data_IF_199605759271
#
_entry.id   IF_199605759271
#
_cell.length_a   1.000
_cell.length_b   1.000
_cell.length_c   1.000
_cell.angle_alpha   90.00
_cell.angle_beta   90.00
_cell.angle_gamma   90.00
#
_symmetry.space_group_name_H-M   'P 1'
#
loop_
_entity.id
_entity.type
_entity.pdbx_description
1 polymer ?
#
# COMPACT_ATOMS: atom_id res chain seq x y z
N UNK A 1 21.58 8.49 -0.23
CA UNK A 1 21.15 9.65 -1.00
C UNK A 1 20.11 10.26 0.17
N UNK A 2 18.58 9.50 -0.51
CA UNK A 2 17.48 9.68 0.51
C UNK A 2 17.76 9.91 2.00
N UNK A 3 18.33 8.37 2.46
CA UNK A 3 18.45 7.97 3.80
C UNK A 3 19.53 8.64 3.86
N UNK A 4 20.91 9.22 3.85
CA UNK A 4 21.63 10.08 4.12
C UNK A 4 21.75 11.33 4.48
N UNK A 5 20.32 11.93 3.67
CA UNK A 5 19.79 13.05 4.28
C UNK A 5 18.78 13.06 5.35
N UNK A 6 18.00 11.87 5.66
CA UNK A 6 17.21 11.63 6.35
C UNK A 6 17.99 11.31 7.85
N UNK A 7 19.26 10.97 7.97
CA UNK A 7 19.95 10.40 8.92
C UNK A 7 20.03 11.21 10.26
N UNK A 8 20.00 12.45 9.91
CA UNK A 8 19.58 13.60 11.51
C UNK A 8 18.38 13.17 12.21
N UNK A 9 17.42 12.86 11.53
CA UNK A 9 16.00 12.47 11.96
C UNK A 9 15.43 10.86 12.17
N UNK A 10 16.04 10.26 11.88
CA UNK A 10 15.93 9.04 11.77
C UNK A 10 15.78 8.46 13.65
N UNK A 11 14.97 7.56 13.73
CA UNK A 11 14.82 7.43 15.52
C UNK A 11 14.00 7.99 16.19
N UNK A 12 13.53 9.51 15.71
CA UNK A 12 12.78 10.59 16.08
C UNK A 12 11.01 10.45 15.82
N UNK A 13 10.58 10.82 17.20
CA UNK A 13 8.98 10.68 16.96
C UNK A 13 8.71 12.04 16.45
N UNK A 14 7.58 11.63 15.36
CA UNK A 14 6.87 12.57 13.97
C UNK A 14 6.90 13.50 14.80
N UNK A 15 5.97 13.94 16.16
CA UNK A 15 5.75 15.34 16.35
C UNK A 15 7.18 16.20 16.48
N UNK A 16 8.26 15.62 16.84
CA UNK A 16 9.28 16.53 16.91
C UNK A 16 10.19 16.72 15.23
N UNK A 17 9.51 16.50 14.49
CA UNK A 17 9.91 16.25 12.78
C UNK A 17 9.11 17.25 12.41
N UNK A 18 8.14 17.98 13.47
CA UNK A 18 7.26 19.27 12.62
C UNK A 18 5.56 18.83 11.93
N UNK A 19 5.19 17.36 12.51
CA UNK A 19 4.04 17.16 12.55
C UNK A 19 3.00 18.28 13.22
N UNK A 20 1.57 18.73 12.58
CA UNK A 20 0.73 19.84 13.44
C UNK A 20 0.25 19.23 14.52
N UNK A 21 0.09 19.94 15.63
CA UNK A 21 -0.15 19.51 16.57
C UNK A 21 -2.03 18.80 17.12
N UNK A 22 -2.25 19.09 16.34
CA UNK A 22 -4.11 18.94 16.16
C UNK A 22 -3.53 17.02 15.68
N UNK A 23 -2.72 16.60 14.92
CA UNK A 23 -2.68 15.37 14.55
C UNK A 23 -2.17 14.75 15.44
N UNK A 24 -1.35 14.84 16.35
CA UNK A 24 -0.54 14.16 17.52
C UNK A 24 -1.14 12.99 17.94
N UNK A 25 -2.39 13.22 18.58
CA UNK A 25 -2.77 12.17 19.14
C UNK A 25 -3.95 11.36 18.50
N UNK A 26 -4.18 11.78 16.94
CA UNK A 26 -4.61 10.41 15.92
C UNK A 26 -4.18 9.44 16.32
N UNK A 27 -5.03 8.56 15.52
CA UNK A 27 -4.37 7.63 15.18
C UNK A 27 -3.42 6.97 14.16
N UNK A 28 -2.88 5.57 13.99
CA UNK A 28 -2.10 5.58 12.86
C UNK A 28 -2.60 4.96 11.85
N UNK A 29 -3.88 5.32 11.58
CA UNK A 29 -4.66 4.32 10.30
C UNK A 29 -5.00 5.16 9.37
N UNK A 30 -5.82 4.50 8.25
CA UNK A 30 -6.28 5.27 7.61
C UNK A 30 -5.34 5.94 6.15
N UNK A 31 -5.83 7.30 6.10
CA UNK A 31 -5.15 8.22 5.25
C UNK A 31 -4.08 9.28 6.01
N UNK A 32 -4.37 9.39 7.66
CA UNK A 32 -3.25 10.53 8.26
C UNK A 32 -2.28 9.76 8.12
N UNK A 33 -1.44 8.40 8.14
CA UNK A 33 0.10 8.62 7.67
C UNK A 33 0.79 9.04 6.68
N UNK A 34 -0.03 9.33 5.39
CA UNK A 34 0.34 10.28 4.25
C UNK A 34 1.02 11.24 4.69
N UNK A 35 0.41 11.91 6.43
CA UNK A 35 1.13 13.21 6.90
C UNK A 35 2.79 13.12 7.17
N UNK A 36 2.91 11.79 7.69
CA UNK A 36 4.09 11.17 7.56
C UNK A 36 5.13 11.51 6.49
N UNK A 37 4.47 10.95 5.37
CA UNK A 37 5.14 10.60 3.74
C UNK A 37 6.10 12.44 3.60
N UNK A 38 4.66 13.19 3.58
CA UNK A 38 4.50 15.03 2.91
C UNK A 38 5.94 15.31 3.95
N UNK A 39 5.90 14.91 5.54
CA UNK A 39 6.85 15.75 6.48
C UNK A 39 8.21 15.00 5.81
N UNK A 40 8.34 13.61 5.51
CA UNK A 40 9.79 13.06 5.57
C UNK A 40 9.94 13.56 4.08
N UNK A 41 9.39 14.00 2.68
CA UNK A 41 9.76 14.62 1.98
C UNK A 41 9.80 16.21 2.45
N UNK A 42 9.48 17.15 2.54
CA UNK A 42 9.69 18.02 3.14
C UNK A 42 11.24 18.71 3.59
N UNK A 43 11.83 17.07 4.50
CA UNK A 43 13.24 16.78 5.03
C UNK A 43 14.29 16.98 3.87
N UNK A 44 13.59 16.86 2.73
CA UNK A 44 14.68 15.90 2.06
C UNK A 44 15.15 17.77 1.20
N UNK A 45 16.41 17.83 0.52
CA UNK A 45 16.41 18.57 -0.37
C UNK A 45 15.48 19.31 -1.54
N UNK A 46 15.27 19.84 -1.92
CA UNK A 46 14.35 20.10 -2.90
C UNK A 46 14.50 19.12 -4.19
N UNK A 47 15.84 19.38 -4.46
CA UNK A 47 16.31 18.48 -5.63
C UNK A 47 15.89 16.94 -5.68
N UNK A 48 16.39 16.48 -3.84
CA UNK A 48 15.68 14.68 -3.98
C UNK A 48 14.59 14.65 -4.00
N UNK A 49 13.75 15.77 -3.25
CA UNK A 49 12.30 15.80 -3.27
C UNK A 49 11.56 15.52 -4.51
N UNK A 50 12.35 16.29 -6.02
CA UNK A 50 11.88 16.59 -6.41
C UNK A 50 11.82 15.48 -8.00
N UNK A 51 13.28 14.64 -7.49
CA UNK A 51 13.52 13.93 -8.05
C UNK A 51 12.66 12.54 -7.60
N UNK A 52 12.22 12.40 -6.38
CA UNK A 52 11.50 11.21 -5.81
C UNK A 52 9.80 11.57 -6.91
N UNK A 53 9.49 12.69 -6.46
CA UNK A 53 7.89 12.84 -6.78
C UNK A 53 7.94 12.75 -8.41
N UNK A 54 8.53 12.60 -9.23
CA UNK A 54 9.14 12.99 -10.43
C UNK A 54 9.14 11.35 -10.81
N UNK A 55 9.91 10.33 -10.21
CA UNK A 55 10.53 9.20 -10.42
C UNK A 55 9.54 8.05 -9.81
N UNK A 56 8.81 8.33 -8.59
CA UNK A 56 8.21 7.57 -7.64
C UNK A 56 6.97 7.37 -8.69
N UNK A 57 6.36 6.36 -9.66
CA UNK A 57 5.81 5.80 -10.03
C UNK A 57 4.11 4.98 -8.73
N UNK A 58 4.53 5.34 -7.73
CA UNK A 58 3.43 5.09 -6.38
C UNK A 58 4.22 5.44 -5.45
N UNK A 59 3.46 5.83 -4.33
CA UNK A 59 3.43 6.81 -3.14
C UNK A 59 2.89 6.14 -1.91
N UNK A 60 3.75 4.97 -1.08
CA UNK A 60 3.07 3.97 -0.06
C UNK A 60 3.58 4.58 1.34
N UNK A 61 3.32 3.98 2.70
CA UNK A 61 3.34 4.19 3.88
C UNK A 61 3.79 2.77 5.04
N UNK A 62 4.68 2.65 5.34
CA UNK A 62 4.75 1.45 5.88
C UNK A 62 4.93 1.37 7.45
N UNK A 63 3.94 1.07 7.71
CA UNK A 63 3.98 1.07 8.90
C UNK A 63 3.96 -0.02 9.69
N UNK A 64 5.13 -0.17 10.69
CA UNK A 64 6.10 -1.21 11.02
C UNK A 64 5.81 -1.37 12.70
N UNK A 65 6.28 -2.89 12.93
CA UNK A 65 6.20 -2.78 14.01
C UNK A 65 8.00 -2.83 14.77
N UNK A 66 8.46 -3.06 16.00
CA UNK A 66 9.15 -3.31 16.50
C UNK A 66 10.43 -4.41 15.84
N UNK A 67 11.25 -4.52 15.11
CA UNK A 67 12.14 -5.26 14.73
C UNK A 67 11.52 -5.80 13.17
N UNK A 68 10.95 -4.81 12.43
CA UNK A 68 10.75 -3.96 11.23
C UNK A 68 9.53 -4.79 9.92
N UNK A 69 8.99 -5.32 10.73
CA UNK A 69 7.60 -6.29 10.21
C UNK A 69 6.76 -5.43 10.02
N UNK A 70 6.21 -5.12 8.96
CA UNK A 70 5.00 -4.88 8.47
C UNK A 70 4.04 -5.36 8.96
N UNK A 71 3.14 -3.89 9.55
CA UNK A 71 1.87 -4.87 10.41
C UNK A 71 0.58 -4.90 9.67
N UNK A 72 0.25 -3.95 9.01
CA UNK A 72 -0.99 -4.47 8.17
C UNK A 72 -0.26 -4.03 6.43
N UNK A 73 -1.47 -5.02 5.80
CA UNK A 73 -1.39 -4.68 4.32
C UNK A 73 -1.53 -3.54 3.87
N UNK A 74 -0.80 -3.02 2.46
CA UNK A 74 -0.85 -1.69 2.16
C UNK A 74 -2.17 -1.78 0.92
N UNK A 75 -3.32 -1.07 0.55
CA UNK A 75 -3.84 -1.13 -0.39
C UNK A 75 -3.34 -0.16 -1.91
N UNK A 76 -3.17 -0.59 -2.86
CA UNK A 76 -2.68 0.47 -3.82
C UNK A 76 -3.35 0.71 -4.89
N UNK A 77 -2.83 1.05 -6.10
CA UNK A 77 -3.97 1.90 -7.09
C UNK A 77 -5.55 1.83 -6.88
N UNK A 78 -6.24 1.84 -8.07
CA UNK A 78 -7.54 1.98 -7.92
C UNK A 78 -8.26 0.86 -7.62
N UNK A 79 -9.58 2.09 -6.83
CA UNK A 79 -10.65 0.59 -6.17
C UNK A 79 -10.91 0.24 -7.64
N UNK A 80 -11.18 -1.35 -7.06
CA UNK A 80 -11.81 -2.19 -8.07
C UNK A 80 -13.68 -2.56 -7.93
N UNK A 81 -14.12 -2.20 -9.66
CA UNK A 81 -15.34 -2.29 -9.41
C UNK A 81 -15.60 -3.58 -10.75
N UNK A 82 -16.66 -4.26 -10.36
CA UNK A 82 -16.60 -5.15 -11.25
C UNK A 82 -18.29 -4.96 -11.17
N UNK A 83 -18.57 -4.01 -10.67
CA UNK A 83 -20.55 -4.27 -10.79
C UNK A 83 -20.77 -2.41 -11.21
N UNK A 84 -22.00 -2.74 -12.13
CA UNK A 84 -22.80 -1.10 -11.84
C UNK A 84 -23.27 -0.62 -11.09
N UNK A 85 -24.49 0.64 -10.86
CA UNK A 85 -24.57 1.27 -9.34
C UNK A 85 -25.96 0.35 -9.22
N UNK A 86 -26.84 -0.67 -10.45
CA UNK A 86 -27.33 -1.81 -10.10
C UNK A 86 -27.28 -3.05 -9.22
N UNK A 87 -25.96 -3.11 -9.43
CA UNK A 87 -25.11 -4.21 -8.82
C UNK A 87 -24.86 -5.75 -9.89
N UNK A 88 -25.42 -5.37 -10.73
CA UNK A 88 -24.95 -6.06 -12.36
C UNK A 88 -23.51 -6.32 -12.57
N UNK A 89 -22.96 -7.39 -12.42
CA UNK A 89 -21.91 -7.48 -13.66
C UNK A 89 -21.80 -7.11 -14.82
N UNK A 90 -20.34 -5.89 -14.46
CA UNK A 90 -19.98 -5.63 -15.72
C UNK A 90 -19.61 -6.63 -16.96
N UNK A 91 -20.22 -6.39 -17.98
CA UNK A 91 -19.80 -7.21 -19.34
C UNK A 91 -18.50 -6.31 -19.73
N UNK A 92 -17.94 -6.94 -19.22
CA UNK A 92 -16.10 -6.91 -19.76
C UNK A 92 -15.52 -7.75 -19.36
N UNK A 93 -14.48 -8.27 -20.12
CA UNK A 93 -13.47 -9.48 -19.90
C UNK A 93 -12.57 -8.93 -18.67
N UNK A 94 -12.32 -10.57 -17.89
CA UNK A 94 -11.54 -9.81 -16.77
C UNK A 94 -10.57 -9.38 -16.67
N UNK A 95 -9.53 -9.29 -17.84
CA UNK A 95 -8.49 -8.59 -18.05
C UNK A 95 -8.69 -7.24 -18.47
N UNK A 96 -9.50 -7.09 -18.44
CA UNK A 96 -10.07 -5.27 -18.64
C UNK A 96 -10.27 -4.90 -17.55
N UNK A 97 -10.99 -5.51 -16.74
CA UNK A 97 -11.44 -5.39 -14.74
C UNK A 97 -10.07 -5.28 -13.98
N UNK A 98 -9.17 -6.21 -14.62
CA UNK A 98 -7.94 -6.09 -14.08
C UNK A 98 -6.93 -5.48 -14.54
N UNK A 99 -6.67 -4.65 -14.77
CA UNK A 99 -5.21 -4.12 -15.80
C UNK A 99 -4.12 -4.37 -14.88
N UNK A 100 -3.19 -5.49 -15.23
CA UNK A 100 -1.92 -6.12 -15.02
C UNK A 100 -0.72 -4.96 -15.42
N UNK A 101 -1.07 -4.49 -16.83
CA UNK A 101 -0.29 -3.28 -17.11
C UNK A 101 0.03 -2.02 -16.24
N UNK A 102 -1.04 -1.44 -15.61
CA UNK A 102 -1.23 -0.44 -14.74
C UNK A 102 -0.12 -0.88 -12.81
N UNK A 103 -0.80 -2.15 -12.62
CA UNK A 103 -0.44 -2.41 -11.54
C UNK A 103 1.56 -2.46 -11.90
N UNK A 104 1.71 -3.46 -13.00
CA UNK A 104 3.44 -3.46 -12.99
C UNK A 104 3.79 -1.99 -12.87
N UNK A 105 3.28 -1.08 -13.72
CA UNK A 105 3.45 0.45 -13.70
C UNK A 105 3.74 1.13 -12.13
N UNK A 106 3.01 0.85 -11.74
CA UNK A 106 2.46 1.04 -9.92
C UNK A 106 3.45 0.71 -9.43
N UNK A 107 4.20 -0.36 -9.19
CA UNK A 107 4.76 -1.25 -8.29
C UNK A 107 6.31 -1.31 -9.24
N UNK A 108 6.33 -0.89 -10.24
CA UNK A 108 7.88 -0.67 -10.79
C UNK A 108 8.89 -0.15 -9.83
N UNK A 109 8.69 1.06 -9.56
CA UNK A 109 9.44 1.87 -8.70
C UNK A 109 8.61 2.50 -7.75
N UNK A 110 8.10 2.33 -6.88
CA UNK A 110 7.29 2.70 -5.53
C UNK A 110 8.48 3.50 -4.88
N UNK A 111 8.08 4.69 -4.12
CA UNK A 111 8.79 4.96 -2.75
C UNK A 111 7.88 4.92 -1.48
N UNK A 112 8.71 4.94 -0.19
CA UNK A 112 7.88 4.08 0.86
C UNK A 112 8.48 5.03 2.05
N UNK A 113 7.69 5.90 3.10
CA UNK A 113 8.08 6.16 4.30
C UNK A 113 7.87 5.35 5.24
N UNK A 114 8.82 5.10 5.97
CA UNK A 114 8.68 4.27 6.50
C UNK A 114 9.08 4.33 8.49
N UNK A 115 8.18 3.83 9.11
CA UNK A 115 7.67 4.47 10.69
C UNK A 115 7.09 3.13 11.39
N UNK A 116 8.07 3.19 12.61
CA UNK A 116 7.47 2.45 13.50
C UNK A 116 6.63 3.01 14.66
N UNK A 117 5.31 2.10 14.49
CA UNK A 117 3.78 2.50 15.39
C UNK A 117 3.37 1.40 15.68
N UNK A 118 4.21 0.71 16.91
CA UNK A 118 2.92 -0.35 17.58
C UNK A 118 1.66 -0.11 17.91
N UNK A 119 0.77 -1.39 18.31
CA UNK A 119 -0.74 -1.27 17.75
C UNK A 119 -1.35 -0.15 18.90
N UNK A 120 -1.88 0.86 18.85
CA UNK A 120 -2.42 1.89 19.48
C UNK A 120 -1.75 2.98 19.91
N UNK A 121 -0.04 3.03 19.22
CA UNK A 121 0.45 4.12 18.99
C UNK A 121 -0.17 5.42 18.27
N UNK A 122 -0.10 6.60 18.83
CA UNK A 122 -0.47 8.02 18.36
C UNK A 122 0.60 8.24 17.26
N UNK A 123 -0.31 9.16 16.44
CA UNK A 123 0.63 9.30 15.38
C UNK A 123 1.61 10.56 15.33
N UNK A 124 2.04 11.38 16.52
CA UNK A 124 2.54 11.83 17.11
C UNK A 124 4.07 11.13 17.58
N UNK A 125 3.59 9.51 18.22
CA UNK A 125 4.58 8.98 18.69
C UNK A 125 4.77 7.89 17.95
N UNK A 126 5.18 8.03 16.50
CA UNK A 126 5.56 7.02 15.93
C UNK A 126 6.77 7.78 15.24
N UNK A 127 7.92 6.75 15.17
CA UNK A 127 9.13 6.59 15.19
C UNK A 127 9.88 6.76 13.82
N UNK A 128 10.10 8.36 13.28
CA UNK A 128 10.73 7.71 12.03
C UNK A 128 11.71 6.81 11.24
N UNK A 129 11.89 6.15 10.76
CA UNK A 129 12.37 4.48 10.47
C UNK A 129 13.66 4.90 9.03
N UNK A 130 12.85 5.81 8.38
CA UNK A 130 13.45 5.74 6.86
C UNK A 130 12.45 6.03 6.02
N UNK A 131 13.28 6.41 4.13
CA UNK A 131 12.41 6.63 3.76
C UNK A 131 13.38 6.58 2.18
N UNK A 132 12.72 5.26 1.27
CA UNK A 132 13.45 4.87 -0.38
C UNK A 132 12.42 4.79 -0.82
N UNK A 133 13.02 4.94 -2.22
CA UNK A 133 12.55 4.35 -3.49
C UNK A 133 12.93 2.93 -3.89
N UNK A 134 12.06 2.18 -3.96
CA UNK A 134 12.26 0.60 -4.21
C UNK A 134 12.30 0.32 -5.61
N UNK A 135 12.97 -0.82 -6.64
CA UNK A 135 12.94 -1.11 -7.63
C UNK A 135 11.99 -2.58 -7.34
N UNK A 136 11.13 -2.99 -8.43
CA UNK A 136 10.85 -4.22 -8.12
C UNK A 136 11.78 -5.27 -8.79
N UNK A 137 12.19 -6.13 -8.18
CA UNK A 137 13.24 -6.98 -8.78
C UNK A 137 12.30 -8.25 -9.92
N UNK A 138 13.02 -9.56 -10.37
CA UNK A 138 12.39 -10.00 -11.18
C UNK A 138 11.31 -11.41 -10.52
N UNK A 139 11.97 -11.72 -9.34
CA UNK A 139 11.59 -12.70 -8.66
C UNK A 139 9.69 -12.06 -7.98
N UNK A 140 9.90 -10.59 -7.53
CA UNK A 140 8.61 -10.28 -6.66
C UNK A 140 8.02 -10.09 -8.21
N UNK A 141 8.35 -9.88 -9.53
CA UNK A 141 7.35 -9.59 -10.39
C UNK A 141 6.83 -10.87 -11.00
N UNK A 142 7.86 -12.02 -10.72
CA UNK A 142 6.75 -13.18 -10.91
C UNK A 142 5.92 -13.59 -10.25
N UNK A 143 6.33 -12.98 -8.57
CA UNK A 143 5.19 -13.48 -7.93
C UNK A 143 4.25 -12.91 -7.69
N UNK A 144 4.17 -11.51 -8.36
CA UNK A 144 3.07 -10.86 -8.69
C UNK A 144 2.29 -11.07 -9.72
N UNK A 145 2.85 -11.36 -11.19
CA UNK A 145 2.03 -12.34 -12.03
C UNK A 145 1.65 -13.09 -11.67
N UNK A 146 2.01 -14.29 -11.09
CA UNK A 146 1.12 -15.28 -10.80
C UNK A 146 -0.13 -15.15 -9.60
N UNK A 147 0.21 -14.56 -8.53
CA UNK A 147 -1.02 -13.60 -8.08
C UNK A 147 -2.29 -13.80 -8.95
N UNK A 148 -1.99 -12.73 -9.89
CA UNK A 148 -2.86 -11.94 -10.81
C UNK A 148 -3.45 -12.83 -11.47
N UNK A 149 -2.92 -13.62 -12.31
CA UNK A 149 -3.43 -14.87 -13.08
C UNK A 149 -4.07 -15.42 -12.22
N UNK A 150 -4.34 -15.83 -11.19
CA UNK A 150 -5.26 -16.09 -10.29
C UNK A 150 -6.40 -15.56 -9.62
N UNK A 151 -6.06 -14.00 -9.86
CA UNK A 151 -7.07 -13.40 -9.79
C UNK A 151 -8.24 -13.35 -11.25
N UNK A 152 -7.49 -13.37 -12.46
CA UNK A 152 -8.05 -13.33 -13.44
C UNK A 152 -8.80 -14.69 -13.97
N UNK A 153 -8.41 -16.02 -13.26
CA UNK A 153 -9.44 -16.88 -13.60
C UNK A 153 -10.44 -17.11 -12.15
N UNK A 154 -9.91 -16.68 -11.02
CA UNK A 154 -11.01 -16.55 -10.26
C UNK A 154 -11.75 -16.18 -10.62
N UNK A 155 -12.04 -14.75 -11.25
CA UNK A 155 -13.59 -13.67 -12.62
C UNK A 155 -13.76 -14.42 -13.29
N UNK A 156 -13.25 -14.87 -14.18
CA UNK A 156 -13.86 -15.58 -15.67
C UNK A 156 -14.58 -16.92 -15.01
N UNK A 157 -14.85 -17.37 -13.52
CA UNK A 157 -15.18 -18.40 -13.08
C UNK A 157 -17.12 -17.61 -12.76
N UNK A 158 -16.52 -16.74 -12.33
CA UNK A 158 -17.64 -15.87 -11.92
C UNK A 158 -18.95 -15.38 -13.44
N UNK A 159 -20.03 -16.09 -13.23
CA UNK A 159 -21.44 -16.31 -13.60
C UNK A 159 -22.53 -15.40 -12.86
N UNK A 160 -21.88 -14.55 -11.83
CA UNK A 160 -23.32 -14.07 -10.87
C UNK A 160 -22.26 -12.92 -10.10
N UNK A 161 -22.95 -11.64 -9.81
CA UNK A 161 -22.71 -11.02 -8.46
C UNK A 161 -22.37 -11.93 -7.46
N UNK A 162 -20.81 -11.15 -6.51
CA UNK A 162 -20.51 -12.07 -5.71
C UNK A 162 -20.83 -11.56 -4.04
N UNK A 163 -21.23 -12.00 -3.31
CA UNK A 163 -21.12 -11.38 -1.74
C UNK A 163 -20.24 -11.34 -1.01
N UNK A 164 -19.43 -12.45 -1.15
CA UNK A 164 -18.19 -12.89 -0.22
C UNK A 164 -17.26 -12.97 -0.74
N UNK A 165 -16.04 -12.95 -0.50
CA UNK A 165 -14.65 -12.80 -1.49
C UNK A 165 -14.27 -13.84 -2.02
N UNK A 166 -14.51 -14.07 -4.08
CA UNK A 166 -14.15 -14.78 -4.78
C UNK A 166 -12.50 -15.37 -4.37
N UNK A 167 -11.62 -14.12 -4.15
CA UNK A 167 -10.61 -13.78 -4.21
C UNK A 167 -9.52 -14.97 -3.42
N UNK A 168 -8.49 -15.26 -3.35
CA UNK A 168 -7.27 -15.78 -2.46
C UNK A 168 -7.25 -15.18 -1.59
N UNK A 169 -6.92 -15.81 -0.24
CA UNK A 169 -6.66 -15.20 0.82
C UNK A 169 -5.27 -14.70 1.37
N UNK A 170 -4.69 -13.56 2.03
CA UNK A 170 -3.56 -12.88 2.06
C UNK A 170 -2.61 -14.40 2.24
N UNK A 171 -3.18 -15.10 3.06
CA UNK A 171 -2.01 -16.22 3.70
C UNK A 171 -1.90 -17.32 2.56
N UNK A 172 -2.52 -16.99 1.15
CA UNK A 172 -2.50 -17.79 -0.17
C UNK A 172 -1.89 -17.38 -0.78
N UNK A 173 -1.17 -15.89 -0.76
CA UNK A 173 -0.73 -15.41 -2.17
C UNK A 173 0.59 -14.74 -1.42
N UNK A 174 1.32 -14.44 -2.37
CA UNK A 174 2.71 -14.14 -2.30
C UNK A 174 3.58 -12.60 -2.42
N UNK A 175 2.60 -11.71 -2.86
CA UNK A 175 2.55 -10.41 -3.06
C UNK A 175 1.13 -9.33 -3.28
N UNK A 176 0.10 -9.54 -4.18
CA UNK A 176 -0.81 -9.34 -3.89
C UNK A 176 -2.15 -10.07 -3.44
N UNK A 177 -2.98 -9.24 -2.77
CA UNK A 177 -4.32 -9.95 -2.34
C UNK A 177 -5.34 -9.32 -2.38
N UNK A 178 -6.47 -9.42 -3.25
CA UNK A 178 -8.06 -8.62 -3.46
C UNK A 178 -8.91 -8.84 -2.51
N UNK A 179 -9.41 -8.13 -1.60
CA UNK A 179 -10.37 -7.96 -1.13
C UNK A 179 -11.78 -6.70 -0.90
N UNK A 180 -12.25 -6.87 0.08
CA UNK A 180 -12.89 -5.55 0.14
C UNK A 180 -12.05 -4.01 1.00
N UNK A 181 -12.56 -2.91 0.06
CA UNK A 181 -11.74 -1.77 1.07
C UNK A 181 -12.28 -1.63 2.44
N UNK A 182 -11.36 -1.58 3.40
CA UNK A 182 -11.82 -1.50 4.62
C UNK A 182 -12.83 -0.20 5.07
N UNK A 183 -13.26 0.51 4.94
CA UNK A 183 -14.35 1.50 4.72
C UNK A 183 -15.76 1.37 4.25
N UNK A 184 -15.94 -0.31 4.08
CA UNK A 184 -17.25 -0.76 2.86
C UNK A 184 -17.87 -1.49 4.72
N UNK A 185 -18.70 -1.20 4.89
CA UNK A 185 -19.33 -2.21 5.92
C UNK A 185 -20.23 -3.39 5.25
N UNK A 186 -21.29 -3.84 5.78
CA UNK A 186 -21.88 -5.16 5.78
C UNK A 186 -23.10 -3.98 4.62
N UNK A 187 -22.79 -3.61 3.51
CA UNK A 187 -24.12 -3.05 2.45
C UNK A 187 -24.51 -4.31 2.26
N UNK A 188 -25.77 -4.40 1.71
CA UNK A 188 -26.21 -4.97 1.03
C UNK A 188 -26.20 -5.06 -0.84
N UNK A 189 -25.02 -4.75 -1.10
CA UNK A 189 -24.71 -4.19 -2.14
C UNK A 189 -23.48 -5.70 -2.28
N UNK A 190 -23.08 -6.39 -3.92
CA UNK A 190 -22.19 -7.26 -4.05
C UNK A 190 -21.03 -6.51 -3.99
N UNK A 191 -20.00 -7.28 -3.87
CA UNK A 191 -18.46 -7.10 -3.95
C UNK A 191 -18.24 -6.52 -5.16
N UNK A 192 -17.37 -5.07 -5.28
CA UNK A 192 -16.70 -4.33 -6.44
C UNK A 192 -18.05 -3.40 -7.01
N UNK A 193 -19.13 -3.20 -6.12
CA UNK A 193 -19.92 -2.02 -6.49
C UNK A 193 -19.24 -1.30 -5.75
N UNK A 194 -19.76 0.39 -6.67
CA UNK A 194 -18.98 1.69 -5.99
C UNK A 194 -19.46 1.82 -4.66
N UNK A 195 -20.87 1.43 -3.86
CA UNK A 195 -20.43 1.70 -2.67
C UNK A 195 -19.74 0.41 -1.92
N UNK A 196 -19.44 -0.38 -2.50
CA UNK A 196 -18.69 -2.23 -1.72
C UNK A 196 -17.58 -2.13 -2.52
N UNK A 197 -16.37 -1.02 -2.79
CA UNK A 197 -15.49 -1.29 -4.08
C UNK A 197 -14.19 -2.09 -3.10
N UNK A 198 -13.59 -2.97 -4.28
CA UNK A 198 -12.48 -4.08 -4.00
C UNK A 198 -11.13 -3.06 -3.76
N UNK A 199 -10.15 -3.44 -3.65
CA UNK A 199 -8.96 -3.13 -3.52
C UNK A 199 -7.53 -4.18 -3.71
N UNK A 200 -6.83 -4.09 -4.60
CA UNK A 200 -5.78 -4.72 -4.10
C UNK A 200 -4.78 -4.46 -2.75
N UNK A 201 -4.01 -5.27 -2.30
CA UNK A 201 -3.16 -4.78 -1.07
C UNK A 201 -2.21 -5.70 -0.99
N UNK A 202 -0.75 -4.37 -1.04
CA UNK A 202 0.48 -5.43 -0.63
C UNK A 202 0.67 -6.37 0.19
N UNK A 203 1.05 -7.63 0.48
CA UNK A 203 0.85 -8.40 1.64
C UNK A 203 1.92 -8.09 2.43
N UNK A 204 1.87 -8.53 4.04
CA UNK A 204 2.78 -7.47 4.74
C UNK A 204 4.23 -8.73 4.77
N UNK A 205 3.89 -9.37 4.19
CA UNK A 205 5.32 -10.50 3.62
C UNK A 205 6.11 -9.53 3.05
N UNK A 206 5.73 -9.11 1.90
CA UNK A 206 6.57 -8.57 0.76
C UNK A 206 6.91 -7.38 0.72
N UNK A 207 6.03 -6.48 1.87
CA UNK A 207 6.06 -5.21 2.87
C UNK A 207 7.59 -5.27 3.58
N UNK A 208 7.42 -6.17 4.44
CA UNK A 208 8.44 -6.60 5.65
C UNK A 208 9.64 -6.59 4.89
N UNK A 209 9.76 -7.51 3.39
CA UNK A 209 10.96 -7.34 2.71
C UNK A 209 11.31 -5.92 2.06
N UNK A 210 10.41 -5.64 1.84
CA UNK A 210 10.80 -4.24 1.04
C UNK A 210 11.40 -3.28 2.07
N UNK A 211 10.56 -3.18 3.21
CA UNK A 211 11.42 -2.35 4.32
C UNK A 211 12.54 -2.89 4.85
N UNK A 212 12.44 -3.94 5.02
CA UNK A 212 14.23 -4.93 4.99
C UNK A 212 15.24 -4.07 4.22
N UNK A 213 15.11 -4.13 2.65
CA UNK A 213 16.34 -3.84 1.75
C UNK A 213 15.96 -2.40 2.06
N UNK A 214 15.09 -1.71 1.71
CA UNK A 214 15.34 0.00 2.26
C UNK A 214 15.89 0.30 3.08
N UNK A 215 16.00 -0.70 4.66
CA UNK A 215 16.66 -0.42 5.32
C UNK A 215 18.44 -1.08 5.65
N UNK A 216 18.57 -1.69 5.03
CA UNK A 216 19.88 -2.42 4.91
C UNK A 216 20.69 -1.68 3.62
N UNK A 217 20.61 -0.47 2.84
CA UNK A 217 21.24 -0.03 2.48
C UNK A 217 22.05 1.30 2.69
N UNK A 218 21.73 0.78 4.62
CA UNK A 218 22.61 1.97 5.53
C UNK A 218 23.63 1.07 5.94
N UNK A 219 24.71 0.02 5.61
CA UNK A 219 25.44 -0.79 5.91
C UNK A 219 26.39 -1.06 4.82
#
# INVERSE_FOLDING_TARGET
>A
EIMSNLKPHLGRPIRELGLEEELWDSDTLGSKPVKISELCLKLLPSEIRECVQRLSTWQGTLRLAKGDKALYPRPFGERLKFTNDEGELLRRSPERLLSEKRIRHELWLPAFCLFEAPKGAKLGDAVLRGYGVWESGRDFVASMERDFESDIEVLSEQSHSFFENPFRKSSETEVIHTKVAALGGKTGFPLGHPERPMSRYLNTNSLTNIAREILSHDH
#
